data_IF_360178143412
#
_entry.id   IF_360178143412
#
_cell.length_a   1.000
_cell.length_b   1.000
_cell.length_c   1.000
_cell.angle_alpha   90.00
_cell.angle_beta   90.00
_cell.angle_gamma   90.00
#
_symmetry.space_group_name_H-M   'P 1'
#
loop_
_entity.id
_entity.type
_entity.pdbx_description
1 polymer ?
#
# COMPACT_ATOMS: atom_id res chain seq x y z
N UNK A 1 -26.07 22.83 17.01
CA UNK A 1 -26.70 21.57 17.17
C UNK A 1 -25.90 20.67 16.03
N UNK A 2 -24.89 20.67 15.45
CA UNK A 2 -24.23 19.58 14.29
C UNK A 2 -22.72 18.56 14.94
N UNK A 3 -22.03 19.00 16.14
CA UNK A 3 -21.28 18.09 16.34
C UNK A 3 -21.64 17.05 17.24
N UNK A 4 -22.42 16.76 17.80
CA UNK A 4 -23.27 15.21 17.86
C UNK A 4 -23.17 14.32 17.21
N UNK A 5 -24.08 14.58 15.90
CA UNK A 5 -23.79 13.79 14.78
C UNK A 5 -22.38 13.01 14.21
N UNK A 6 -21.41 13.89 14.01
CA UNK A 6 -19.61 13.50 13.98
C UNK A 6 -19.65 12.43 15.03
N UNK A 7 -19.77 12.53 16.28
CA UNK A 7 -19.46 11.99 17.08
C UNK A 7 -20.35 10.67 17.80
N UNK A 8 -21.35 10.63 16.76
CA UNK A 8 -22.21 8.95 17.01
C UNK A 8 -21.76 8.60 16.17
N UNK A 9 -20.89 8.44 15.39
CA UNK A 9 -20.31 7.66 14.25
C UNK A 9 -18.60 6.92 14.78
N UNK A 10 -18.67 7.34 16.26
CA UNK A 10 -17.25 6.99 16.80
C UNK A 10 -17.75 5.44 17.90
N UNK A 11 -19.02 5.28 17.73
CA UNK A 11 -19.59 4.60 18.72
C UNK A 11 -19.90 3.40 18.27
N UNK A 12 -20.02 3.15 16.64
CA UNK A 12 -20.50 1.80 16.19
C UNK A 12 -19.45 0.31 16.03
N UNK A 13 -19.70 -0.66 16.01
CA UNK A 13 -18.65 -1.64 15.94
C UNK A 13 -18.55 -1.35 14.04
N UNK A 14 -17.29 -1.45 14.13
CA UNK A 14 -16.78 -1.82 12.77
C UNK A 14 -17.14 -3.18 12.06
N UNK A 15 -17.27 -3.03 10.89
CA UNK A 15 -17.64 -4.42 10.27
C UNK A 15 -16.10 -4.92 9.99
N UNK A 16 -16.22 -6.11 9.89
CA UNK A 16 -14.91 -6.82 9.08
C UNK A 16 -14.63 -6.41 8.09
N UNK A 17 -14.98 -6.03 7.14
CA UNK A 17 -14.64 -5.04 5.74
C UNK A 17 -14.13 -3.97 5.93
N UNK A 18 -14.44 -2.52 7.06
CA UNK A 18 -14.28 -1.53 7.53
C UNK A 18 -12.69 -2.15 8.00
N UNK A 19 -12.89 -2.92 9.05
CA UNK A 19 -11.89 -3.13 9.95
C UNK A 19 -10.48 -3.61 8.90
N UNK A 20 -10.63 -4.32 7.90
CA UNK A 20 -9.96 -4.79 7.05
C UNK A 20 -8.82 -3.57 6.56
N UNK A 21 -10.44 -2.32 5.66
CA UNK A 21 -9.96 -1.35 4.73
C UNK A 21 -8.93 -0.35 5.57
N UNK A 22 -9.12 -0.52 7.61
CA UNK A 22 -8.00 0.56 8.07
C UNK A 22 -6.82 -0.27 7.51
N UNK A 23 -6.79 -1.25 8.70
CA UNK A 23 -5.41 -2.20 8.45
C UNK A 23 -4.84 -2.30 7.03
N UNK A 24 -5.16 -2.19 5.83
CA UNK A 24 -4.39 -1.57 4.74
C UNK A 24 -3.87 -0.56 4.69
N UNK A 25 -4.51 0.81 5.24
CA UNK A 25 -3.73 1.78 5.95
C UNK A 25 -2.17 2.32 6.66
N UNK A 26 -2.13 0.66 7.34
CA UNK A 26 -2.09 0.36 8.72
C UNK A 26 -2.58 1.40 9.95
N UNK A 27 -4.01 1.37 10.20
CA UNK A 27 -4.56 1.43 11.31
C UNK A 27 -5.55 0.59 11.62
N UNK A 28 -5.41 0.60 12.77
CA UNK A 28 -6.29 -0.60 13.92
C UNK A 28 -6.88 0.51 15.23
N UNK A 29 -7.95 -0.20 15.21
CA UNK A 29 -9.11 0.44 16.55
C UNK A 29 -8.15 0.57 17.66
N UNK A 30 -8.18 0.69 18.73
CA UNK A 30 -8.11 0.55 20.41
C UNK A 30 -8.79 -0.24 20.95
N UNK A 31 -8.58 -0.64 22.36
CA UNK A 31 -9.96 -1.00 22.69
C UNK A 31 -10.64 0.43 23.41
N UNK A 32 -10.16 1.40 23.30
CA UNK A 32 -10.69 3.05 23.35
C UNK A 32 -11.64 3.34 22.47
N UNK A 33 -11.71 2.13 21.11
CA UNK A 33 -12.53 3.18 19.74
C UNK A 33 -11.76 3.93 19.42
N UNK A 34 -10.47 4.26 19.16
CA UNK A 34 -9.19 5.07 19.02
C UNK A 34 -8.76 4.74 17.46
N UNK A 35 -9.03 5.99 16.59
CA UNK A 35 -7.74 5.35 15.64
C UNK A 35 -6.46 5.35 15.92
N UNK A 36 -5.95 4.48 15.72
CA UNK A 36 -4.27 4.28 15.79
C UNK A 36 -3.40 4.05 14.04
N UNK A 37 -3.06 4.93 14.15
CA UNK A 37 -2.30 4.56 13.10
C UNK A 37 -0.57 4.01 13.46
N UNK A 38 -0.28 2.95 13.15
CA UNK A 38 1.27 2.59 12.90
C UNK A 38 2.02 2.86 11.84
N UNK A 39 2.94 3.39 12.07
CA UNK A 39 4.24 4.01 11.13
C UNK A 39 4.79 2.38 10.69
N UNK A 40 5.17 2.39 9.14
CA UNK A 40 5.17 1.01 8.64
C UNK A 40 7.00 0.86 9.26
N UNK A 41 7.68 2.07 9.55
CA UNK A 41 9.37 1.87 9.48
C UNK A 41 9.44 2.36 11.06
N UNK A 42 9.24 3.10 11.58
CA UNK A 42 9.46 3.39 12.52
C UNK A 42 8.83 2.58 13.71
N UNK A 43 7.47 1.42 13.15
CA UNK A 43 6.40 0.84 14.38
C UNK A 43 5.98 1.70 15.57
N UNK A 44 6.43 3.15 15.58
CA UNK A 44 6.03 3.42 16.57
C UNK A 44 3.99 4.00 15.97
N UNK A 45 2.87 4.06 17.67
CA UNK A 45 1.96 4.45 16.94
C UNK A 45 1.77 5.86 17.25
N UNK A 46 0.42 6.42 16.00
CA UNK A 46 -0.11 7.65 16.30
C UNK A 46 -1.38 7.84 16.65
N UNK A 47 -2.01 8.38 17.17
CA UNK A 47 -3.50 7.90 17.93
C UNK A 47 -4.52 9.54 16.53
N UNK A 48 -5.10 9.30 15.53
CA UNK A 48 -5.61 10.16 14.71
C UNK A 48 -7.02 10.30 14.83
N UNK A 49 -7.42 11.00 13.77
CA UNK A 49 -8.85 11.68 14.12
C UNK A 49 -9.43 11.43 12.59
N UNK A 50 -11.08 11.28 12.55
CA UNK A 50 -11.28 10.82 11.01
C UNK A 50 -10.48 11.62 10.26
N UNK A 51 -10.94 13.42 10.42
CA UNK A 51 -9.78 14.37 9.46
C UNK A 51 -8.94 14.06 9.38
N UNK A 52 -8.14 13.09 9.60
CA UNK A 52 -6.89 12.15 8.86
C UNK A 52 -6.85 11.28 8.08
N UNK A 53 -7.86 10.84 8.36
CA UNK A 53 -8.18 9.03 6.87
C UNK A 53 -8.17 9.54 5.94
N UNK A 54 -8.51 11.07 5.54
CA UNK A 54 -8.48 11.72 3.92
C UNK A 54 -7.52 11.75 3.63
N UNK A 55 -6.50 12.39 4.88
CA UNK A 55 -5.04 12.78 4.33
C UNK A 55 -4.29 11.32 3.97
N UNK A 56 -4.31 10.54 5.34
CA UNK A 56 -3.34 9.29 5.07
C UNK A 56 -4.22 8.09 3.85
N UNK A 57 -5.30 8.45 3.30
CA UNK A 57 -6.08 7.76 1.83
C UNK A 57 -5.25 8.34 1.00
N UNK A 58 -5.61 9.51 0.85
CA UNK A 58 -4.05 10.55 -0.53
C UNK A 58 -3.12 10.18 -0.24
N UNK A 59 -2.41 9.75 0.41
CA UNK A 59 -0.94 9.91 1.02
C UNK A 59 -0.63 8.71 0.96
N UNK A 60 -1.61 7.54 1.17
CA UNK A 60 -1.53 5.93 0.26
C UNK A 60 -1.28 5.88 -1.61
N UNK A 61 -1.44 6.83 -1.88
CA UNK A 61 -1.85 7.06 -3.60
C UNK A 61 -0.92 7.21 -3.85
N UNK A 62 0.25 8.27 -3.28
CA UNK A 62 1.42 9.07 -3.60
C UNK A 62 2.32 8.09 -4.66
N UNK A 63 2.63 6.25 -4.59
CA UNK A 63 2.85 5.80 -5.31
C UNK A 63 2.29 5.42 -6.75
N UNK A 64 1.28 5.52 -6.35
CA UNK A 64 0.48 5.29 -7.99
C UNK A 64 0.13 6.79 -8.45
N UNK A 65 0.73 8.17 -8.06
CA UNK A 65 0.75 9.30 -8.00
C UNK A 65 2.69 9.38 -9.03
N UNK A 66 3.36 8.91 -8.31
CA UNK A 66 5.01 8.69 -8.83
C UNK A 66 5.22 7.93 -9.85
N UNK A 67 4.21 6.90 -10.07
CA UNK A 67 4.01 6.01 -11.37
C UNK A 67 3.59 6.48 -12.62
N UNK A 68 2.53 7.36 -12.14
CA UNK A 68 1.88 8.00 -13.32
C UNK A 68 2.74 9.17 -14.02
N UNK A 69 3.39 9.73 -12.78
CA UNK A 69 4.35 10.43 -13.18
C UNK A 69 5.54 10.39 -13.91
N UNK A 70 5.59 8.79 -14.12
CA UNK A 70 7.20 8.36 -14.72
C UNK A 70 6.53 7.77 -15.57
N UNK A 71 5.21 6.95 -15.86
CA UNK A 71 4.72 6.61 -17.19
C UNK A 71 4.50 7.81 -18.19
N UNK A 72 3.63 9.17 -17.94
CA UNK A 72 3.28 10.33 -18.59
C UNK A 72 5.01 10.64 -19.16
N UNK A 73 6.21 10.97 -18.08
CA UNK A 73 7.75 11.87 -18.08
C UNK A 73 8.08 10.67 -19.39
N UNK A 74 8.20 9.37 -19.34
CA UNK A 74 8.75 8.51 -20.16
C UNK A 74 8.09 8.08 -21.64
N UNK A 75 6.31 8.01 -21.47
CA UNK A 75 5.59 7.81 -22.78
C UNK A 75 5.68 9.17 -23.60
N UNK A 76 4.56 10.06 -22.52
CA UNK A 76 4.03 11.43 -23.27
C UNK A 76 5.70 12.25 -23.41
N UNK A 77 6.25 12.58 -22.80
CA UNK A 77 7.19 13.65 -22.61
C UNK A 77 8.47 13.65 -23.72
N UNK A 78 8.37 12.17 -23.48
CA UNK A 78 10.11 11.32 -23.88
C UNK A 78 11.01 11.57 -23.18
N UNK A 79 11.27 11.94 -22.16
CA UNK A 79 12.18 12.28 -21.43
C UNK A 79 12.78 10.82 -21.10
N UNK A 80 14.50 10.54 -20.94
CA UNK A 80 15.07 9.45 -20.63
C UNK A 80 14.42 9.08 -19.77
N UNK A 81 14.70 8.05 -19.45
CA UNK A 81 13.78 6.53 -18.40
C UNK A 81 14.65 6.71 -17.08
N UNK A 82 15.76 7.51 -17.18
CA UNK A 82 16.47 8.02 -15.90
C UNK A 82 16.22 9.06 -14.98
N UNK A 83 15.63 9.91 -16.22
CA UNK A 83 15.48 11.03 -15.36
C UNK A 83 13.84 10.57 -15.03
N UNK A 84 13.12 10.58 -15.47
CA UNK A 84 12.33 10.13 -15.61
C UNK A 84 11.72 9.58 -13.97
N UNK A 85 12.35 8.64 -14.11
CA UNK A 85 12.87 7.92 -12.41
C UNK A 85 12.86 8.68 -11.42
N UNK A 86 14.37 9.23 -11.31
CA UNK A 86 14.68 10.20 -10.99
C UNK A 86 13.25 11.10 -10.18
N UNK A 87 12.83 11.66 -11.15
CA UNK A 87 12.12 12.48 -10.66
C UNK A 87 10.67 12.07 -10.03
N UNK A 88 10.22 10.80 -10.33
CA UNK A 88 9.51 9.75 -9.82
C UNK A 88 9.83 9.94 -8.44
N UNK A 89 11.06 9.38 -8.09
CA UNK A 89 11.69 8.82 -7.01
C UNK A 89 12.17 10.26 -5.68
N UNK A 90 12.40 11.34 -6.32
CA UNK A 90 12.17 12.57 -5.85
C UNK A 90 11.25 13.14 -5.67
N UNK A 91 10.31 13.01 -5.86
CA UNK A 91 8.75 13.52 -5.94
C UNK A 91 8.07 12.75 -4.54
N UNK A 92 8.58 11.29 -4.51
CA UNK A 92 8.65 10.52 -3.12
C UNK A 92 9.03 10.48 -2.25
N UNK A 93 10.17 11.22 -2.14
CA UNK A 93 10.98 11.50 -1.17
C UNK A 93 10.79 12.79 -0.48
N UNK A 94 10.47 13.62 -1.19
CA UNK A 94 9.66 15.03 -0.64
C UNK A 94 8.10 14.54 -0.37
N UNK A 95 7.52 14.07 -0.73
CA UNK A 95 6.49 13.56 0.04
C UNK A 95 6.60 12.90 1.41
N UNK A 96 7.67 12.10 1.18
CA UNK A 96 7.73 11.26 2.64
C UNK A 96 8.09 11.98 3.76
N UNK A 97 9.19 12.98 3.08
CA UNK A 97 9.52 14.51 4.48
C UNK A 97 8.59 15.16 4.64
N UNK A 98 7.89 16.05 3.86
CA UNK A 98 6.49 16.47 4.08
C UNK A 98 5.44 15.71 5.45
N UNK A 99 5.33 14.59 4.96
CA UNK A 99 5.04 13.89 6.22
C UNK A 99 5.16 13.33 7.09
N UNK A 100 6.39 13.04 7.22
CA UNK A 100 7.13 13.01 8.14
C UNK A 100 7.82 14.15 9.56
N UNK A 101 7.62 15.18 8.83
CA UNK A 101 8.12 16.28 9.26
C UNK A 101 6.80 17.45 9.87
N UNK A 102 5.62 17.24 8.74
CA UNK A 102 4.45 18.20 9.58
C UNK A 102 3.35 17.05 9.56
N UNK A 103 3.32 15.94 9.12
CA UNK A 103 1.62 15.36 9.58
C UNK A 103 2.02 14.35 11.05
N UNK A 104 3.00 13.55 10.84
CA UNK A 104 3.45 12.86 12.20
C UNK A 104 4.02 13.39 12.96
N UNK A 105 4.73 14.79 13.30
CA UNK A 105 4.64 15.93 14.20
C UNK A 105 4.01 16.43 15.10
N UNK A 106 2.65 16.51 14.37
CA UNK A 106 1.29 17.24 14.87
C UNK A 106 0.45 15.79 15.92
N UNK A 107 1.16 14.74 15.33
CA UNK A 107 0.32 13.86 16.39
C UNK A 107 0.79 12.78 17.13
N UNK A 108 -0.39 12.50 18.39
CA UNK A 108 0.56 12.23 20.07
C UNK A 108 0.72 11.10 19.47
N UNK A 109 1.99 10.26 20.14
CA UNK A 109 2.70 9.00 19.72
C UNK A 109 1.83 8.08 20.83
N UNK A 110 1.39 7.36 20.94
CA UNK A 110 1.02 6.31 20.99
C UNK A 110 2.06 5.03 21.15
N UNK A 111 2.09 4.33 22.53
CA UNK A 111 2.45 3.08 22.65
C UNK A 111 1.79 2.04 22.14
N UNK A 112 2.23 1.08 20.72
CA UNK A 112 1.46 0.08 20.30
C UNK A 112 2.92 -1.08 20.70
N UNK A 113 1.48 -1.93 21.09
CA UNK A 113 2.31 -3.27 21.34
C UNK A 113 2.44 -4.03 19.84
N UNK A 114 3.73 -5.01 20.00
CA UNK A 114 3.97 -5.71 18.90
C UNK A 114 2.84 -6.65 17.82
N UNK A 115 2.17 -6.77 18.90
CA UNK A 115 0.58 -7.84 18.49
C UNK A 115 -0.04 -7.06 17.56
N UNK A 116 -0.13 -5.76 18.17
CA UNK A 116 -0.92 -4.50 17.05
C UNK A 116 -0.71 -4.52 15.88
N UNK A 117 0.92 -3.98 16.04
CA UNK A 117 1.50 -3.78 14.94
C UNK A 117 1.43 -5.11 14.00
N UNK A 118 1.96 -6.10 14.37
CA UNK A 118 1.71 -7.44 13.34
C UNK A 118 0.29 -7.21 12.40
N UNK A 119 -0.73 -6.73 13.44
CA UNK A 119 -2.17 -7.08 12.79
C UNK A 119 -2.40 -6.34 11.60
N UNK A 120 -1.62 -4.78 11.61
CA UNK A 120 -1.31 -4.07 10.48
C UNK A 120 -0.44 -4.46 9.86
N UNK A 121 0.13 -5.14 9.73
CA UNK A 121 1.63 -5.57 8.99
C UNK A 121 0.88 -5.73 7.60
N UNK A 122 1.19 -5.12 6.32
CA UNK A 122 1.02 -5.40 5.39
C UNK A 122 0.75 -6.98 4.77
N UNK A 123 1.65 -7.28 5.04
CA UNK A 123 1.80 -8.69 5.06
C UNK A 123 0.87 -9.73 5.62
N UNK A 124 0.38 -9.64 7.01
CA UNK A 124 -0.66 -9.96 7.72
C UNK A 124 -2.10 -9.71 7.08
N UNK A 125 -2.15 -8.68 6.53
CA UNK A 125 -3.18 -8.00 6.03
C UNK A 125 -3.66 -9.15 4.85
N UNK A 126 -2.42 -8.93 3.80
CA UNK A 126 -2.77 -10.02 2.07
C UNK A 126 -2.90 -11.18 2.97
N UNK A 127 -1.96 -11.91 4.10
CA UNK A 127 -2.46 -13.38 4.24
C UNK A 127 -3.80 -13.66 4.54
N UNK A 128 -4.01 -12.48 5.47
CA UNK A 128 -5.44 -12.80 6.33
C UNK A 128 -6.25 -13.01 5.68
N UNK A 129 -6.88 -12.28 4.20
CA UNK A 129 -7.84 -11.97 3.61
C UNK A 129 -8.32 -13.84 2.95
N UNK A 130 -9.76 -13.47 2.84
CA UNK A 130 -10.57 -14.42 2.50
C UNK A 130 -10.04 -15.88 1.63
N UNK A 131 -10.31 -16.90 1.69
CA UNK A 131 -9.30 -17.70 1.12
C UNK A 131 -10.02 -17.86 -0.73
N UNK A 132 -11.13 -17.78 -0.79
CA UNK A 132 -11.81 -17.52 -2.36
C UNK A 132 -11.19 -16.14 -2.87
N UNK A 133 -10.70 -15.13 -1.92
CA UNK A 133 -10.72 -12.95 -2.35
C UNK A 133 -9.16 -13.93 -3.00
N UNK A 134 -8.45 -14.58 -1.92
CA UNK A 134 -6.79 -14.80 -2.21
C UNK A 134 -6.63 -16.12 -3.16
N UNK A 135 -7.13 -17.26 -3.66
CA UNK A 135 -7.25 -17.81 -4.30
C UNK A 135 -7.99 -17.29 -5.77
N UNK A 136 -9.02 -16.09 -6.11
CA UNK A 136 -8.98 -15.29 -7.28
C UNK A 136 -7.84 -14.15 -7.63
N UNK A 137 -7.27 -13.49 -6.61
CA UNK A 137 -5.59 -13.04 -6.75
C UNK A 137 -4.84 -13.72 -7.31
N UNK A 138 -4.64 -14.90 -7.02
CA UNK A 138 -3.17 -16.17 -7.29
C UNK A 138 -3.63 -16.93 -8.73
N UNK A 139 -5.05 -16.86 -9.18
CA UNK A 139 -5.76 -17.13 -10.25
C UNK A 139 -4.99 -15.79 -11.60
N UNK A 140 -6.00 -14.78 -10.54
CA UNK A 140 -5.47 -13.50 -11.85
C UNK A 140 -3.87 -12.99 -12.07
N UNK A 141 -3.27 -13.25 -11.23
CA UNK A 141 -1.96 -12.80 -11.04
C UNK A 141 -0.60 -13.89 -11.07
N UNK A 142 -0.74 -14.82 -11.27
CA UNK A 142 -0.58 -16.39 -12.08
C UNK A 142 -0.52 -16.47 -13.14
N UNK A 143 -1.75 -15.79 -13.56
CA UNK A 143 -2.56 -16.02 -15.21
C UNK A 143 -1.63 -14.34 -15.86
N UNK A 144 -1.20 -13.32 -15.19
CA UNK A 144 -0.51 -12.45 -15.34
C UNK A 144 1.03 -12.75 -15.89
N UNK A 145 1.24 -13.16 -14.78
CA UNK A 145 3.22 -13.59 -14.58
C UNK A 145 3.12 -14.31 -16.00
N UNK A 146 2.13 -15.37 -16.32
CA UNK A 146 2.17 -16.53 -17.72
C UNK A 146 2.38 -15.31 -19.01
N UNK A 147 1.73 -14.92 -19.03
CA UNK A 147 1.00 -14.16 -20.24
C UNK A 147 2.16 -13.05 -20.18
N UNK A 148 2.54 -12.39 -19.54
CA UNK A 148 3.98 -11.18 -19.34
C UNK A 148 4.95 -11.99 -19.87
N UNK A 149 5.34 -13.29 -19.13
CA UNK A 149 6.40 -13.72 -19.88
C UNK A 149 6.38 -14.62 -20.82
N UNK A 150 5.57 -14.55 -21.61
CA UNK A 150 5.25 -14.79 -23.08
C UNK A 150 5.63 -13.41 -23.95
N UNK A 151 4.95 -12.77 -23.53
CA UNK A 151 4.74 -11.38 -24.22
C UNK A 151 6.58 -10.89 -24.26
N UNK A 152 7.16 -11.48 -23.09
CA UNK A 152 8.62 -10.18 -23.30
C UNK A 152 9.43 -11.64 -23.92
N UNK A 153 9.50 -12.50 -24.19
CA UNK A 153 9.97 -13.60 -25.39
C UNK A 153 9.48 -13.15 -26.55
N UNK A 154 8.62 -12.76 -26.79
CA UNK A 154 7.78 -12.57 -28.46
C UNK A 154 8.50 -11.37 -29.04
N UNK A 155 7.95 -10.32 -28.21
CA UNK A 155 8.30 -8.38 -28.47
C UNK A 155 9.40 -8.40 -28.80
N UNK A 156 10.85 -9.18 -28.43
CA UNK A 156 12.05 -8.73 -28.70
C UNK A 156 12.44 -7.87 -27.98
N UNK A 157 12.49 -7.09 -27.45
CA UNK A 157 12.39 -5.90 -26.93
C UNK A 157 14.06 -5.19 -26.95
N UNK A 158 14.16 -4.04 -27.30
CA UNK A 158 15.26 -3.17 -26.84
C UNK A 158 15.85 -3.31 -25.82
N UNK A 159 17.28 -3.12 -25.69
CA UNK A 159 17.83 -3.27 -24.43
C UNK A 159 17.60 -2.28 -23.27
N UNK A 160 17.38 -1.18 -23.66
CA UNK A 160 16.59 -0.38 -22.59
C UNK A 160 14.96 -0.72 -21.75
N UNK A 161 14.36 -1.67 -23.01
CA UNK A 161 13.02 -1.83 -22.50
C UNK A 161 13.09 -3.26 -21.57
N UNK A 162 14.31 -4.15 -21.96
CA UNK A 162 14.08 -5.64 -21.27
C UNK A 162 14.51 -5.61 -20.27
N UNK A 163 15.42 -4.19 -19.33
CA UNK A 163 15.96 -4.01 -18.40
C UNK A 163 14.26 -3.78 -17.01
N UNK A 164 13.48 -2.94 -17.76
CA UNK A 164 12.08 -2.40 -16.65
C UNK A 164 11.54 -3.87 -16.80
N UNK A 165 11.37 -4.56 -18.15
CA UNK A 165 10.29 -5.67 -18.32
C UNK A 165 10.80 -6.77 -17.08
N UNK A 166 11.97 -7.56 -17.24
CA UNK A 166 12.81 -8.31 -16.36
C UNK A 166 12.60 -7.87 -14.67
N UNK A 167 12.23 -6.65 -14.45
CA UNK A 167 12.05 -5.92 -13.27
C UNK A 167 11.04 -6.18 -12.72
N UNK A 168 9.77 -5.89 -14.16
CA UNK A 168 8.48 -6.21 -13.65
C UNK A 168 7.98 -7.95 -13.62
N UNK A 169 8.55 -8.79 -14.44
CA UNK A 169 8.49 -9.58 -13.80
C UNK A 169 8.88 -10.37 -12.38
N UNK A 170 10.27 -9.92 -12.78
CA UNK A 170 10.81 -10.32 -11.28
C UNK A 170 9.78 -9.92 -9.96
N UNK A 171 8.98 -8.77 -10.53
CA UNK A 171 8.06 -8.37 -9.24
C UNK A 171 7.03 -9.34 -8.97
N UNK A 172 6.21 -9.66 -10.55
CA UNK A 172 5.25 -10.51 -10.53
C UNK A 172 5.19 -12.22 -9.90
N UNK A 173 6.60 -12.36 -10.28
CA UNK A 173 6.86 -13.43 -9.48
C UNK A 173 6.94 -13.33 -8.12
N UNK A 174 7.44 -12.75 -7.66
CA UNK A 174 7.63 -12.74 -6.29
C UNK A 174 6.43 -12.38 -5.43
N UNK A 175 5.59 -11.34 -5.83
CA UNK A 175 4.28 -11.47 -5.32
C UNK A 175 3.19 -12.64 -5.66
N UNK A 176 3.27 -13.31 -6.34
CA UNK A 176 2.83 -14.55 -6.73
C UNK A 176 3.23 -15.50 -5.63
N UNK A 177 4.51 -16.02 -5.33
CA UNK A 177 5.00 -16.37 -4.35
C UNK A 177 4.75 -16.04 -3.10
N UNK A 178 4.69 -14.94 -2.72
CA UNK A 178 4.19 -14.61 -1.69
C UNK A 178 2.12 -15.21 -1.66
N UNK A 179 1.72 -14.54 -2.40
CA UNK A 179 0.44 -15.21 -2.50
C UNK A 179 0.09 -16.99 -2.31
N UNK A 180 1.39 -17.61 -3.19
CA UNK A 180 1.43 -19.36 -2.12
C UNK A 180 1.04 -19.69 -1.41
N UNK A 181 2.61 -18.61 -0.72
CA UNK A 181 2.72 -19.05 0.66
C UNK A 181 1.74 -18.29 1.77
N UNK A 182 0.97 -17.27 1.27
CA UNK A 182 0.01 -17.17 2.36
C UNK A 182 -1.01 -18.13 2.09
N UNK A 183 -1.35 -18.63 0.69
CA UNK A 183 -2.60 -19.73 0.52
C UNK A 183 -2.11 -21.11 1.72
N UNK A 184 -0.53 -21.60 1.47
CA UNK A 184 -0.46 -22.85 1.83
C UNK A 184 -0.48 -22.92 3.59
N UNK A 185 -0.16 -21.59 4.33
CA UNK A 185 0.24 -20.96 5.70
C UNK A 185 -1.44 -21.40 6.11
N UNK A 186 -2.68 -21.49 5.45
CA UNK A 186 -4.22 -20.98 5.89
C UNK A 186 -4.59 -22.56 5.70
N UNK A 187 -4.21 -23.60 4.62
CA UNK A 187 -4.24 -25.26 4.70
C UNK A 187 -3.88 -25.58 5.75
#
# INVERSE_FOLDING_TARGET
>A
MSTSLKEKKMTRDLTPEETRALATLSIFVDKRKRYVYVDRFTKKGYQIGQKDLSFLRNFSLRFLIALFVYIVGFSVLSIDWWIAALTAVGGLAVSELIYRMYFLKKLPEVTVKAEDAKSVSWLHVQISEDKDKLRKKLISFGLLTVISFVFIIIANYQNEYLLTMAAFQAYLFFYTGLLIYGFFKKN
#
